data_IF_733240008414
#
_entry.id   IF_733240008414
#
_cell.length_a   1.000
_cell.length_b   1.000
_cell.length_c   1.000
_cell.angle_alpha   90.00
_cell.angle_beta   90.00
_cell.angle_gamma   90.00
#
_symmetry.space_group_name_H-M   'P 1'
#
loop_
_entity.id
_entity.type
_entity.pdbx_description
1 polymer ?
#
# COMPACT_ATOMS: atom_id res chain seq x y z
N UNK A 1 -6.20 9.85 5.97
CA UNK A 1 -5.47 9.75 7.56
C UNK A 1 -4.06 8.90 6.93
N UNK A 2 -2.83 9.06 7.19
CA UNK A 2 -1.79 8.21 7.22
C UNK A 2 -2.02 7.04 8.38
N UNK A 3 -2.19 5.58 7.88
CA UNK A 3 -2.68 5.10 9.10
C UNK A 3 -1.17 4.95 10.01
N UNK A 4 -1.65 4.83 11.93
CA UNK A 4 -0.84 4.61 12.24
C UNK A 4 0.14 3.62 12.00
N UNK A 5 0.90 3.75 11.71
CA UNK A 5 2.28 2.54 11.86
C UNK A 5 3.10 2.80 10.07
N UNK A 6 3.21 3.11 9.26
CA UNK A 6 3.60 3.40 8.21
C UNK A 6 5.33 3.86 9.01
N UNK A 7 5.94 3.10 8.78
CA UNK A 7 7.19 3.41 8.62
C UNK A 7 8.07 3.78 7.68
N UNK A 8 7.63 3.67 6.34
CA UNK A 8 8.23 3.82 5.09
C UNK A 8 7.28 4.83 4.26
N UNK A 9 8.40 6.08 4.12
CA UNK A 9 7.50 6.76 2.35
C UNK A 9 8.19 5.56 0.97
N UNK A 10 7.37 5.27 0.80
CA UNK A 10 7.38 4.49 -0.86
C UNK A 10 7.23 5.90 -1.89
N UNK A 11 8.17 5.51 -2.41
CA UNK A 11 8.16 6.47 -4.11
C UNK A 11 8.49 5.67 -5.25
N UNK A 12 7.34 5.77 -5.72
CA UNK A 12 7.44 4.98 -7.08
C UNK A 12 8.38 5.26 -7.62
N UNK A 13 8.85 4.77 -8.92
CA UNK A 13 9.92 5.71 -9.84
C UNK A 13 9.10 5.47 -11.05
N UNK A 14 8.57 6.54 -11.84
CA UNK A 14 7.75 6.82 -12.93
C UNK A 14 8.86 5.98 -14.10
N UNK A 15 8.15 5.78 -15.38
CA UNK A 15 9.01 5.98 -16.12
C UNK A 15 9.48 6.91 -16.84
N UNK A 16 10.58 6.81 -17.26
CA UNK A 16 11.30 7.64 -17.69
C UNK A 16 10.33 8.74 -18.99
N UNK A 17 10.27 9.76 -19.12
CA UNK A 17 9.35 10.40 -20.70
C UNK A 17 10.48 10.36 -21.92
N UNK A 18 9.77 9.68 -22.38
CA UNK A 18 10.74 9.78 -24.18
C UNK A 18 11.45 11.36 -24.31
N UNK A 19 12.44 10.84 -24.11
CA UNK A 19 13.50 12.15 -24.69
C UNK A 19 12.97 12.69 -25.93
N UNK A 20 12.73 14.32 -25.92
CA UNK A 20 12.60 14.98 -27.05
C UNK A 20 13.51 14.72 -28.09
N UNK A 21 12.78 13.87 -29.46
CA UNK A 21 13.63 13.86 -30.31
C UNK A 21 15.09 14.89 -31.07
N UNK A 22 15.71 14.83 -30.30
CA UNK A 22 16.70 15.66 -30.73
C UNK A 22 16.97 15.33 -32.96
N UNK A 23 16.43 15.81 -33.64
CA UNK A 23 17.16 16.03 -35.25
C UNK A 23 18.31 15.30 -35.23
N UNK A 24 18.24 14.30 -35.58
CA UNK A 24 19.69 13.78 -36.40
C UNK A 24 19.92 14.84 -37.27
N UNK A 25 20.93 16.05 -37.38
CA UNK A 25 21.69 16.58 -38.22
C UNK A 25 22.60 15.76 -38.56
N UNK A 26 22.25 15.47 -40.22
CA UNK A 26 23.33 14.36 -41.05
C UNK A 26 25.15 15.18 -41.20
N UNK A 27 25.71 14.16 -40.53
CA UNK A 27 27.00 14.33 -40.75
C UNK A 27 27.59 13.26 -41.97
N UNK A 28 27.44 13.69 -43.10
CA UNK A 28 28.00 12.83 -44.42
C UNK A 28 29.36 12.54 -44.21
N UNK A 29 30.05 11.25 -44.26
CA UNK A 29 31.09 11.27 -44.01
C UNK A 29 31.01 10.49 -45.58
N UNK A 30 31.86 10.96 -46.51
CA UNK A 30 32.35 10.62 -47.97
C UNK A 30 32.59 9.02 -48.02
N UNK A 31 32.12 8.85 -49.44
CA UNK A 31 32.43 7.33 -49.97
C UNK A 31 33.81 8.37 -50.68
N UNK A 32 34.64 6.91 -50.20
CA UNK A 32 35.94 6.36 -51.48
C UNK A 32 35.25 4.92 -51.90
N UNK A 33 35.32 4.64 -53.21
CA UNK A 33 35.20 3.52 -53.95
C UNK A 33 36.18 2.74 -53.81
N UNK A 34 35.98 1.83 -54.55
CA UNK A 34 36.39 0.55 -55.00
C UNK A 34 36.45 -0.09 -54.00
N UNK A 35 36.13 -2.08 -54.43
CA UNK A 35 35.84 -2.39 -55.65
C UNK A 35 35.79 -3.88 -55.09
N UNK A 36 34.81 -4.61 -55.58
CA UNK A 36 34.37 -6.08 -56.07
C UNK A 36 34.25 -7.04 -54.96
N UNK A 37 33.07 -8.08 -54.75
CA UNK A 37 32.27 -8.74 -54.19
C UNK A 37 33.25 -10.24 -54.20
N UNK A 38 33.01 -10.90 -53.47
CA UNK A 38 32.32 -12.31 -52.74
C UNK A 38 33.51 -13.34 -53.13
N UNK A 39 33.89 -14.86 -52.40
CA UNK A 39 33.93 -15.51 -52.58
C UNK A 39 33.26 -16.70 -51.18
N UNK A 40 32.34 -17.09 -51.64
CA UNK A 40 31.65 -18.18 -50.25
C UNK A 40 32.90 -19.57 -50.69
N UNK A 41 33.33 -20.24 -49.38
CA UNK A 41 33.74 -21.41 -49.33
C UNK A 41 33.33 -21.92 -47.82
N UNK A 42 32.47 -22.82 -48.07
CA UNK A 42 31.94 -23.50 -47.22
C UNK A 42 32.44 -24.70 -46.52
N UNK A 43 32.50 -24.58 -44.88
CA UNK A 43 32.58 -26.32 -44.34
C UNK A 43 34.34 -26.41 -43.96
N UNK A 44 34.10 -26.97 -42.68
CA UNK A 44 34.72 -28.27 -41.75
C UNK A 44 36.28 -28.12 -41.77
N UNK A 45 37.14 -27.32 -40.52
CA UNK A 45 37.32 -28.39 -39.17
C UNK A 45 37.39 -27.68 -37.94
N UNK A 46 37.11 -28.74 -37.13
CA UNK A 46 37.36 -28.40 -35.65
C UNK A 46 38.30 -27.87 -35.01
N UNK A 47 38.65 -27.24 -34.35
CA UNK A 47 39.19 -26.95 -32.92
C UNK A 47 39.54 -26.08 -32.32
N UNK A 48 38.81 -25.59 -30.83
CA UNK A 48 39.50 -24.78 -30.08
C UNK A 48 39.84 -23.67 -29.72
N UNK A 49 39.18 -22.70 -28.87
CA UNK A 49 39.73 -21.67 -28.48
C UNK A 49 39.35 -20.43 -28.75
N UNK A 50 38.58 -19.87 -27.94
CA UNK A 50 38.40 -18.30 -27.63
C UNK A 50 37.38 -17.63 -27.92
N UNK A 51 36.36 -17.77 -27.04
CA UNK A 51 35.02 -17.08 -27.20
C UNK A 51 35.64 -15.69 -26.39
N UNK A 52 35.68 -14.44 -27.49
CA UNK A 52 35.54 -13.51 -27.44
C UNK A 52 34.79 -13.23 -26.94
N UNK A 53 34.49 -12.83 -25.74
CA UNK A 53 32.54 -12.17 -24.87
C UNK A 53 32.72 -10.73 -25.87
N UNK A 54 31.83 -11.03 -26.60
CA UNK A 54 31.46 -9.15 -26.94
C UNK A 54 31.04 -8.59 -26.12
N UNK A 55 31.80 -7.27 -25.73
CA UNK A 55 31.57 -6.66 -24.25
C UNK A 55 30.07 -5.19 -24.56
N UNK A 56 28.91 -6.17 -23.97
CA UNK A 56 27.60 -5.54 -24.49
C UNK A 56 28.18 -3.97 -24.00
N UNK A 57 28.07 -3.19 -24.48
CA UNK A 57 28.13 -1.52 -24.09
C UNK A 57 27.22 -1.66 -22.93
N UNK A 58 28.09 -0.87 -21.74
CA UNK A 58 26.87 -0.49 -20.83
C UNK A 58 25.88 0.58 -21.26
N UNK A 59 24.89 0.44 -21.58
CA UNK A 59 24.04 1.52 -21.76
C UNK A 59 23.73 2.01 -20.17
N UNK A 60 23.73 3.42 -20.30
CA UNK A 60 23.73 3.22 -18.83
C UNK A 60 22.28 3.67 -18.08
N UNK A 61 21.93 3.90 -16.72
CA UNK A 61 21.25 3.37 -16.55
C UNK A 61 20.02 5.00 -16.84
N UNK A 62 18.90 4.85 -17.07
CA UNK A 62 18.24 6.18 -17.21
C UNK A 62 18.17 7.02 -16.13
N UNK A 63 17.96 8.01 -15.99
CA UNK A 63 18.05 8.82 -14.95
C UNK A 63 16.38 9.63 -14.79
N UNK A 64 15.79 9.45 -13.18
CA UNK A 64 15.10 10.16 -12.98
C UNK A 64 14.96 11.14 -11.75
N UNK A 65 14.88 12.16 -12.14
CA UNK A 65 14.72 12.87 -10.80
C UNK A 65 13.54 12.69 -9.67
N UNK A 66 14.71 12.71 -8.16
CA UNK A 66 13.78 12.48 -6.84
C UNK A 66 12.20 13.27 -7.37
N UNK A 67 12.32 14.55 -7.22
CA UNK A 67 11.25 15.12 -7.33
C UNK A 67 9.44 14.45 -8.45
N UNK A 68 9.85 14.10 -9.53
CA UNK A 68 9.47 13.34 -10.55
C UNK A 68 8.66 11.99 -9.40
N UNK A 69 9.72 11.51 -9.02
CA UNK A 69 8.89 10.16 -7.75
C UNK A 69 7.99 10.76 -6.83
N UNK A 70 8.83 12.17 -6.15
CA UNK A 70 7.23 12.72 -4.85
C UNK A 70 6.21 13.28 -5.82
N UNK A 71 6.29 13.81 -7.19
CA UNK A 71 5.07 14.41 -7.84
C UNK A 71 4.05 12.82 -8.19
N UNK A 72 4.93 11.92 -8.30
CA UNK A 72 4.20 10.81 -8.91
C UNK A 72 3.09 10.14 -7.91
N UNK A 73 4.06 9.90 -6.10
CA UNK A 73 3.81 9.85 -4.66
C UNK A 73 2.10 10.46 -4.47
N UNK A 74 2.22 12.00 -5.01
CA UNK A 74 1.13 13.05 -4.85
C UNK A 74 -0.28 12.72 -5.68
N UNK A 75 0.38 11.78 -6.83
CA UNK A 75 -0.41 12.36 -7.72
C UNK A 75 -1.99 11.63 -7.35
N UNK A 76 -3.15 12.06 -7.51
CA UNK A 76 -4.18 11.70 -7.76
C UNK A 76 -4.56 10.89 -7.68
N UNK A 77 -4.96 9.64 -6.99
CA UNK A 77 -5.86 8.31 -7.86
C UNK A 77 -7.00 8.43 -7.94
N UNK A 78 -7.49 7.90 -8.59
CA UNK A 78 -9.39 7.53 -9.05
C UNK A 78 -9.85 6.08 -8.80
N UNK A 79 -10.85 6.00 -7.89
CA UNK A 79 -11.47 5.23 -7.32
C UNK A 79 -12.56 5.19 -8.09
N UNK A 80 -13.11 4.44 -9.10
CA UNK A 80 -14.50 4.18 -9.61
C UNK A 80 -15.44 3.29 -8.92
N UNK A 81 -16.65 3.31 -8.29
CA UNK A 81 -17.89 2.39 -8.01
C UNK A 81 -17.60 3.16 -7.07
N UNK A 82 -17.36 3.95 -6.28
CA UNK A 82 -17.86 4.79 -4.75
C UNK A 82 -18.88 4.76 -4.36
N UNK A 83 -19.16 4.67 -3.34
CA UNK A 83 -20.50 4.94 -2.86
C UNK A 83 -20.77 6.17 -1.67
N UNK A 84 -21.42 7.19 -2.76
CA UNK A 84 -21.10 8.56 -1.68
C UNK A 84 -22.02 8.19 -0.39
N UNK A 85 -21.56 8.63 0.50
CA UNK A 85 -22.76 8.79 1.85
C UNK A 85 -23.41 9.66 1.67
N UNK A 86 -23.41 10.81 0.80
CA UNK A 86 -24.51 12.01 1.09
C UNK A 86 -25.47 11.67 -0.15
N UNK A 87 -24.70 11.09 -1.39
CA UNK A 87 -26.00 10.73 -2.82
C UNK A 87 -26.81 9.19 -2.34
N UNK A 88 -25.67 8.46 -1.91
CA UNK A 88 -26.20 7.46 -2.34
C UNK A 88 -26.02 6.68 -3.32
N UNK A 89 -25.41 7.23 -4.19
CA UNK A 89 -25.40 6.81 -5.40
C UNK A 89 -23.63 6.51 -5.70
N UNK A 90 -23.60 5.33 -6.71
CA UNK A 90 -22.69 5.01 -7.00
C UNK A 90 -21.44 6.21 -7.88
N UNK A 91 -20.36 6.68 -7.54
CA UNK A 91 -19.50 7.45 -8.39
C UNK A 91 -18.15 7.31 -8.50
N UNK A 92 -17.49 8.35 -8.70
CA UNK A 92 -16.24 8.16 -8.82
C UNK A 92 -15.53 9.28 -7.44
N UNK A 93 -15.04 8.30 -6.82
CA UNK A 93 -13.67 8.78 -5.50
C UNK A 93 -11.85 9.85 -6.03
N UNK A 94 -12.12 10.47 -5.86
CA UNK A 94 -10.42 11.34 -5.61
C UNK A 94 -9.49 11.10 -4.62
N UNK A 95 -9.02 9.61 -4.53
CA UNK A 95 -7.53 9.62 -3.32
C UNK A 95 -6.44 10.27 -3.66
N UNK A 96 -5.67 11.61 -2.72
CA UNK A 96 -4.59 12.01 -2.72
C UNK A 96 -3.87 10.98 -1.47
N UNK A 97 -2.54 11.37 -1.00
CA UNK A 97 -1.81 11.07 -0.01
C UNK A 97 -1.06 12.00 0.57
N UNK A 98 -0.89 12.95 1.65
CA UNK A 98 -0.27 14.14 2.04
C UNK A 98 0.35 13.39 3.31
N UNK A 99 1.68 13.94 3.88
CA UNK A 99 2.26 13.66 5.05
C UNK A 99 1.70 14.63 6.15
N UNK A 100 1.12 14.16 7.10
CA UNK A 100 0.48 15.12 8.07
C UNK A 100 1.61 15.06 8.94
N UNK A 101 2.67 14.46 9.50
CA UNK A 101 3.57 14.40 9.98
C UNK A 101 5.16 14.14 9.59
N UNK A 102 5.87 14.51 10.29
CA UNK A 102 7.57 14.28 9.90
C UNK A 102 8.23 13.61 11.14
N UNK A 103 8.81 12.29 10.61
CA UNK A 103 9.66 11.92 12.19
C UNK A 103 10.93 12.16 11.63
N UNK A 104 11.60 11.89 13.33
CA UNK A 104 12.70 11.84 13.46
C UNK A 104 14.14 11.36 12.71
N UNK A 105 13.34 10.30 12.02
CA UNK A 105 14.23 9.05 11.08
C UNK A 105 13.23 8.89 10.04
N UNK A 106 13.30 9.03 9.13
CA UNK A 106 12.61 8.88 7.77
C UNK A 106 13.22 7.74 6.93
N UNK A 107 12.33 6.63 6.68
CA UNK A 107 12.85 5.81 5.37
C UNK A 107 12.28 6.24 4.59
N UNK A 108 12.79 6.15 3.51
CA UNK A 108 12.11 6.34 1.76
C UNK A 108 12.78 4.90 0.88
N UNK A 109 11.77 4.19 0.76
CA UNK A 109 11.58 2.98 0.06
C UNK A 109 11.23 3.16 -1.27
N UNK A 110 12.96 3.39 -2.37
CA UNK A 110 12.03 3.32 -3.80
C UNK A 110 11.75 2.05 -4.24
N UNK A 111 10.42 2.08 -5.10
CA UNK A 111 10.05 0.80 -5.43
C UNK A 111 10.73 0.66 -6.89
N UNK A 112 11.51 -0.15 -6.63
CA UNK A 112 12.80 -0.84 -7.87
C UNK A 112 11.96 -2.28 -8.29
N UNK A 113 10.80 -2.73 -8.03
CA UNK A 113 10.13 -3.68 -8.74
C UNK A 113 8.98 -3.68 -8.93
N UNK A 114 8.53 -3.76 -9.43
CA UNK A 114 7.02 -3.42 -10.99
C UNK A 114 6.79 -4.97 -11.67
N UNK A 115 5.72 -5.31 -11.05
CA UNK A 115 4.95 -6.34 -11.98
C UNK A 115 4.41 -6.02 -13.15
N UNK A 116 5.29 -6.78 -14.57
CA UNK A 116 5.23 -5.85 -15.88
C UNK A 116 4.50 -7.39 -16.44
N UNK A 117 2.74 -6.96 -17.10
CA UNK A 117 2.27 -7.61 -17.69
C UNK A 117 3.12 -7.92 -19.29
N UNK A 118 3.41 -9.71 -19.48
CA UNK A 118 4.11 -9.58 -20.74
C UNK A 118 3.46 -11.00 -21.19
N UNK A 119 2.20 -10.61 -20.89
CA UNK A 119 1.02 -11.46 -21.35
C UNK A 119 0.48 -12.07 -23.24
N UNK A 120 1.33 -10.41 -23.66
CA UNK A 120 1.08 -10.40 -24.97
C UNK A 120 2.54 -10.86 -25.59
N UNK A 121 3.57 -11.36 -24.94
CA UNK A 121 4.58 -12.51 -25.26
C UNK A 121 4.87 -13.65 -24.49
N UNK A 122 3.53 -13.87 -24.12
CA UNK A 122 3.37 -15.65 -23.74
C UNK A 122 3.80 -16.12 -22.49
N UNK A 123 4.21 -15.21 -21.81
CA UNK A 123 5.23 -15.41 -20.35
C UNK A 123 4.45 -14.69 -18.99
N UNK A 124 3.15 -13.99 -19.08
CA UNK A 124 2.26 -14.41 -17.93
C UNK A 124 3.06 -12.86 -17.43
N UNK A 125 2.63 -12.76 -15.96
CA UNK A 125 2.90 -11.86 -15.09
C UNK A 125 4.17 -11.90 -14.74
N UNK A 126 5.20 -10.76 -14.81
CA UNK A 126 6.86 -11.10 -14.46
C UNK A 126 6.93 -9.76 -13.68
N UNK A 127 8.15 -9.72 -12.32
CA UNK A 127 8.06 -9.14 -11.30
C UNK A 127 10.20 -8.65 -11.65
N UNK A 128 9.82 -7.37 -12.76
CA UNK A 128 11.09 -6.64 -13.05
C UNK A 128 11.11 -6.02 -11.61
N UNK A 129 13.15 -5.63 -11.79
CA UNK A 129 13.90 -4.64 -11.44
C UNK A 129 13.86 -3.25 -12.11
N UNK A 130 13.65 -2.27 -11.70
CA UNK A 130 13.82 -1.10 -12.01
C UNK A 130 15.07 -0.67 -11.96
N UNK A 131 15.54 -0.09 -13.23
CA UNK A 131 17.24 0.09 -13.13
C UNK A 131 17.45 1.41 -13.28
N UNK A 132 16.55 2.20 -13.29
CA UNK A 132 16.64 3.91 -13.21
C UNK A 132 17.17 4.36 -12.15
N UNK A 133 18.38 5.58 -12.22
CA UNK A 133 18.75 5.95 -11.47
C UNK A 133 18.02 6.64 -10.62
N UNK A 134 17.94 6.72 -9.58
CA UNK A 134 17.24 8.07 -8.34
C UNK A 134 18.02 8.79 -7.85
N UNK A 135 18.77 10.08 -8.66
CA UNK A 135 20.08 10.32 -7.52
C UNK A 135 19.10 11.44 -6.21
N UNK A 136 19.42 10.87 -5.55
CA UNK A 136 18.83 11.23 -4.29
C UNK A 136 19.91 12.44 -3.20
N UNK A 137 19.37 13.41 -2.78
CA UNK A 137 20.46 14.46 -2.19
C UNK A 137 20.54 14.40 -0.81
N UNK A 138 21.47 14.72 -0.17
CA UNK A 138 22.19 14.52 1.15
C UNK A 138 21.80 15.41 1.79
N UNK A 139 20.64 16.64 1.41
CA UNK A 139 19.75 17.42 1.98
C UNK A 139 18.26 17.47 1.49
N UNK A 140 17.84 16.90 1.73
CA UNK A 140 16.20 16.83 1.82
C UNK A 140 15.04 17.81 2.32
N UNK A 141 14.70 18.65 1.15
CA UNK A 141 12.88 19.01 2.35
C UNK A 141 12.00 18.49 1.66
N UNK A 142 11.00 17.80 2.43
CA UNK A 142 9.73 17.64 2.24
C UNK A 142 8.40 18.39 2.52
N UNK A 143 8.29 19.90 2.24
CA UNK A 143 7.59 20.64 2.75
C UNK A 143 6.31 20.53 2.31
N UNK A 144 6.73 20.40 0.63
CA UNK A 144 5.46 20.26 -0.36
C UNK A 144 4.90 19.29 -0.27
N UNK A 145 4.89 18.44 1.00
CA UNK A 145 4.25 16.86 0.71
C UNK A 145 3.30 17.05 1.78
N UNK A 146 3.67 18.18 2.75
CA UNK A 146 2.79 18.74 4.01
C UNK A 146 1.71 18.73 4.25
N UNK A 147 0.63 17.73 4.73
CA UNK A 147 -0.86 17.64 4.51
C UNK A 147 -1.52 19.16 5.45
N UNK A 148 -2.36 19.65 4.89
CA UNK A 148 -3.03 20.85 4.75
C UNK A 148 -3.81 20.80 5.80
N UNK A 149 -4.29 19.31 6.04
CA UNK A 149 -6.09 18.90 7.33
C UNK A 149 -6.97 19.37 5.93
N UNK A 150 -7.80 19.30 6.87
CA UNK A 150 -9.31 20.01 6.14
C UNK A 150 -9.64 21.61 6.02
N UNK A 151 -9.69 22.18 4.98
CA UNK A 151 -9.44 23.31 4.48
C UNK A 151 -10.89 23.96 4.80
N UNK A 152 -10.75 25.58 5.43
CA UNK A 152 -12.19 25.86 6.05
C UNK A 152 -13.64 25.91 4.46
N UNK A 153 -12.82 25.73 3.43
CA UNK A 153 -13.92 25.45 2.34
C UNK A 153 -14.19 24.45 2.12
N UNK A 154 -13.68 23.22 2.76
CA UNK A 154 -14.08 21.70 2.76
C UNK A 154 -15.35 21.21 3.65
N UNK A 155 -15.80 20.48 3.41
CA UNK A 155 -16.99 20.08 4.18
C UNK A 155 -16.89 18.77 4.27
N UNK A 156 -16.89 18.05 5.42
CA UNK A 156 -16.17 16.46 5.66
C UNK A 156 -17.41 15.53 4.94
N UNK A 157 -17.35 14.63 4.67
CA UNK A 157 -18.66 13.82 4.65
C UNK A 157 -19.26 13.18 5.55
N UNK A 158 -20.00 12.84 5.87
CA UNK A 158 -20.85 12.05 6.77
C UNK A 158 -20.23 10.98 7.09
N UNK A 159 -20.38 10.35 8.27
CA UNK A 159 -20.06 8.41 8.40
C UNK A 159 -21.51 7.89 7.70
N UNK A 160 -20.89 7.23 7.19
CA UNK A 160 -22.00 6.23 6.33
C UNK A 160 -22.41 5.74 7.37
N UNK A 161 -24.02 5.69 7.50
CA UNK A 161 -24.69 4.98 8.13
C UNK A 161 -24.72 3.72 7.44
N UNK A 162 -23.89 2.57 8.00
CA UNK A 162 -24.02 1.14 7.52
C UNK A 162 -25.54 1.16 7.25
N UNK A 163 -25.71 0.76 6.35
CA UNK A 163 -27.29 0.50 5.70
C UNK A 163 -26.89 -0.64 6.24
N UNK A 164 -28.12 -0.55 7.13
CA UNK A 164 -28.39 -2.31 7.93
C UNK A 164 -29.03 -2.82 6.55
N UNK A 165 -28.82 -4.23 6.75
CA UNK A 165 -29.29 -5.00 5.10
C UNK A 165 -30.68 -4.78 5.14
N UNK A 166 -31.46 -4.44 4.54
CA UNK A 166 -32.73 -4.09 4.23
C UNK A 166 -33.08 -5.52 3.69
N UNK A 167 -34.46 -6.13 4.80
CA UNK A 167 -35.13 -7.57 3.40
C UNK A 167 -35.53 -6.82 2.52
N UNK A 168 -35.46 -7.61 1.53
CA UNK A 168 -35.92 -7.36 0.69
C UNK A 168 -37.74 -7.63 0.75
N UNK A 169 -38.89 -6.86 0.29
CA UNK A 169 -39.94 -6.77 0.10
C UNK A 169 -41.11 -8.28 -0.34
N UNK A 170 -39.62 -8.44 -0.91
CA UNK A 170 -40.79 -9.59 -2.03
C UNK A 170 -40.45 -10.95 -1.70
N UNK A 171 -39.17 -11.08 -0.69
CA UNK A 171 -38.73 -12.30 -0.35
C UNK A 171 -39.31 -12.30 1.39
N UNK A 172 -39.49 -11.30 1.75
CA UNK A 172 -40.53 -11.24 2.80
C UNK A 172 -41.99 -11.64 2.33
N UNK A 173 -42.47 -11.50 1.72
CA UNK A 173 -43.59 -11.29 1.47
C UNK A 173 -44.10 -13.05 0.11
N UNK A 174 -43.09 -13.36 0.27
CA UNK A 174 -42.88 -15.04 -0.59
C UNK A 174 -43.09 -15.73 0.58
N UNK A 175 -42.14 -15.16 1.77
CA UNK A 175 -42.23 -16.08 2.88
C UNK A 175 -43.33 -16.25 4.05
N UNK A 176 -44.27 -14.83 3.46
CA UNK A 176 -45.56 -14.43 4.45
C UNK A 176 -46.50 -15.31 3.31
N UNK A 177 -46.48 -15.46 2.28
CA UNK A 177 -47.37 -16.07 1.50
C UNK A 177 -47.62 -17.89 1.74
N UNK A 178 -46.51 -18.27 2.55
CA UNK A 178 -46.36 -19.58 2.67
C UNK A 178 -46.74 -19.80 4.57
N UNK A 179 -47.28 -18.70 4.99
CA UNK A 179 -47.86 -19.22 6.17
C UNK A 179 -46.70 -18.58 7.30
N UNK A 180 -45.72 -18.22 7.07
CA UNK A 180 -44.67 -17.64 8.20
C UNK A 180 -44.95 -16.07 8.66
N UNK A 181 -44.52 -16.22 9.93
CA UNK A 181 -44.53 -14.64 10.76
C UNK A 181 -43.99 -13.81 9.23
N UNK A 182 -44.00 -12.27 9.42
CA UNK A 182 -43.73 -11.25 9.16
C UNK A 182 -42.38 -10.63 9.22
N UNK A 183 -41.69 -11.36 10.80
CA UNK A 183 -40.35 -11.22 11.04
C UNK A 183 -39.42 -12.40 10.99
N UNK A 184 -39.97 -13.35 10.74
CA UNK A 184 -39.73 -15.00 10.09
C UNK A 184 -39.37 -14.01 9.02
N UNK A 185 -39.76 -13.59 7.93
CA UNK A 185 -39.40 -13.43 7.03
C UNK A 185 -38.44 -12.55 6.20
N UNK A 186 -38.70 -11.50 7.34
CA UNK A 186 -37.11 -10.16 7.85
C UNK A 186 -36.11 -10.91 8.08
N UNK A 187 -35.83 -11.74 9.28
CA UNK A 187 -35.05 -12.22 9.86
C UNK A 187 -34.53 -13.41 8.56
N UNK A 188 -34.83 -14.13 7.50
CA UNK A 188 -34.48 -15.07 6.84
C UNK A 188 -34.31 -14.15 4.92
N UNK A 189 -34.68 -13.21 5.52
CA UNK A 189 -33.98 -12.44 4.03
C UNK A 189 -32.68 -11.62 4.32
N UNK A 190 -32.27 -11.26 5.87
CA UNK A 190 -31.20 -10.79 6.57
C UNK A 190 -30.17 -11.76 6.58
N UNK A 191 -30.52 -13.14 6.76
CA UNK A 191 -29.75 -14.04 7.20
C UNK A 191 -28.98 -14.79 5.38
N UNK A 192 -29.85 -15.23 4.84
CA UNK A 192 -29.92 -15.14 3.33
C UNK A 192 -29.18 -14.29 2.42
N UNK A 193 -29.11 -12.81 2.75
CA UNK A 193 -28.20 -11.90 2.29
C UNK A 193 -29.12 -11.55 1.13
N UNK A 194 -30.60 -11.62 1.35
CA UNK A 194 -31.28 -11.37 0.33
C UNK A 194 -30.84 -12.38 -1.27
N UNK A 195 -30.14 -13.59 -0.88
CA UNK A 195 -29.63 -14.18 -2.18
C UNK A 195 -31.02 -14.90 -2.85
N UNK A 196 -32.10 -14.86 -2.98
CA UNK A 196 -33.39 -15.25 -2.91
C UNK A 196 -34.37 -15.67 -1.95
N UNK A 197 -35.61 -15.96 -3.20
CA UNK A 197 -36.59 -16.51 -2.12
C UNK A 197 -36.98 -17.81 -1.93
N UNK A 198 -35.74 -18.77 -2.36
CA UNK A 198 -36.16 -20.55 -2.10
C UNK A 198 -35.43 -20.58 -1.18
N UNK A 199 -33.77 -19.81 -1.53
CA UNK A 199 -32.80 -19.99 -0.15
C UNK A 199 -33.42 -19.00 1.40
N UNK A 200 -34.40 -18.09 1.49
CA UNK A 200 -35.21 -17.30 2.64
C UNK A 200 -36.04 -18.47 2.86
N UNK A 201 -36.87 -19.21 2.33
CA UNK A 201 -38.28 -20.41 2.62
C UNK A 201 -37.57 -21.30 3.07
N UNK A 202 -36.09 -21.77 2.63
CA UNK A 202 -35.24 -22.71 3.07
C UNK A 202 -34.65 -22.78 4.45
N UNK A 203 -34.34 -21.24 4.23
CA UNK A 203 -33.96 -20.75 6.02
C UNK A 203 -35.41 -20.54 6.80
N UNK A 204 -36.00 -20.43 6.58
CA UNK A 204 -37.07 -20.29 7.55
C UNK A 204 -37.87 -21.82 8.19
N UNK A 205 -37.56 -22.60 7.38
CA UNK A 205 -37.81 -24.16 7.63
C UNK A 205 -37.60 -24.31 8.67
N UNK A 206 -35.79 -24.22 8.34
CA UNK A 206 -34.68 -24.97 9.24
C UNK A 206 -34.43 -24.13 10.61
N UNK A 207 -34.88 -22.79 10.91
CA UNK A 207 -35.25 -22.27 12.05
C UNK A 207 -36.82 -22.19 12.24
N UNK A 208 -37.78 -22.94 11.97
CA UNK A 208 -39.27 -22.80 12.37
C UNK A 208 -39.15 -22.71 13.82
N UNK A 209 -38.68 -23.78 14.25
CA UNK A 209 -38.61 -24.36 15.38
C UNK A 209 -37.84 -23.42 16.72
N UNK A 210 -37.36 -21.85 16.44
CA UNK A 210 -36.96 -21.29 16.91
C UNK A 210 -37.72 -20.40 18.14
N UNK A 211 -37.56 -20.17 19.61
CA UNK A 211 -38.56 -19.29 20.08
C UNK A 211 -38.86 -18.01 20.04
N UNK A 212 -37.32 -17.60 19.29
CA UNK A 212 -37.06 -15.89 18.69
C UNK A 212 -37.45 -15.93 17.21
N UNK A 213 -38.08 -16.48 16.44
CA UNK A 213 -38.16 -16.37 14.76
C UNK A 213 -39.13 -15.45 14.40
N UNK A 214 -39.95 -15.30 15.71
CA UNK A 214 -41.08 -14.34 15.45
C UNK A 214 -41.09 -13.02 16.13
N UNK A 215 -40.04 -12.67 16.87
CA UNK A 215 -39.75 -11.78 17.79
C UNK A 215 -39.69 -10.21 16.87
N UNK A 216 -39.85 -8.88 17.02
CA UNK A 216 -39.53 -7.98 15.80
C UNK A 216 -38.14 -7.92 15.95
N UNK A 217 -37.75 -7.73 14.67
CA UNK A 217 -36.31 -7.44 14.32
C UNK A 217 -36.08 -5.82 14.38
N UNK A 218 -35.66 -5.37 16.01
CA UNK A 218 -35.15 -4.25 15.80
C UNK A 218 -34.15 -4.17 15.56
N UNK A 219 -33.72 -2.71 14.85
CA UNK A 219 -32.39 -3.00 14.26
C UNK A 219 -31.18 -2.52 15.06
N UNK A 220 -30.31 -3.62 15.07
CA UNK A 220 -28.99 -4.31 15.67
C UNK A 220 -28.44 -2.92 16.12
N UNK A 221 -29.15 -2.44 17.28
CA UNK A 221 -28.10 -1.66 18.30
C UNK A 221 -27.56 -2.73 19.18
N UNK A 222 -26.82 -3.69 18.61
CA UNK A 222 -25.93 -5.01 19.28
C UNK A 222 -25.55 -4.08 20.34
N UNK A 223 -25.86 -3.70 20.91
CA UNK A 223 -25.14 -4.06 23.00
C UNK A 223 -25.73 -5.70 23.50
N UNK A 224 -24.99 -6.36 22.55
CA UNK A 224 -24.83 -7.96 23.17
C UNK A 224 -23.85 -7.74 24.70
N UNK A 225 -25.06 -8.17 25.56
CA UNK A 225 -24.17 -7.96 26.91
C UNK A 225 -23.62 -9.62 27.25
N UNK A 226 -22.68 -10.23 26.00
CA UNK A 226 -21.84 -11.16 26.44
C UNK A 226 -21.12 -10.93 27.53
N UNK A 227 -21.45 -11.54 28.75
CA UNK A 227 -20.56 -11.87 29.72
C UNK A 227 -19.07 -12.12 29.67
N UNK A 228 -18.66 -11.16 29.69
CA UNK A 228 -16.80 -11.80 29.14
C UNK A 228 -15.83 -12.35 30.56
N UNK A 229 -15.28 -13.23 30.32
CA UNK A 229 -14.74 -14.34 31.01
C UNK A 229 -13.84 -13.48 31.83
N UNK A 230 -13.83 -13.04 33.12
CA UNK A 230 -12.97 -12.64 34.03
C UNK A 230 -11.13 -12.84 33.47
N UNK A 231 -11.31 -14.30 33.42
CA UNK A 231 -9.62 -14.98 33.24
C UNK A 231 -8.96 -14.60 32.01
N UNK A 232 -9.83 -14.11 30.70
CA UNK A 232 -9.82 -13.98 29.67
C UNK A 232 -8.84 -12.53 29.59
N UNK A 233 -9.96 -11.58 30.27
CA UNK A 233 -9.79 -10.39 30.82
C UNK A 233 -8.25 -10.01 31.48
N UNK A 234 -7.77 -10.87 32.41
CA UNK A 234 -6.80 -10.78 32.81
C UNK A 234 -6.02 -11.65 32.49
N UNK A 235 -5.76 -12.01 32.06
CA UNK A 235 -4.98 -12.70 30.24
C UNK A 235 -4.16 -11.50 29.22
N UNK A 236 -5.23 -10.81 29.07
CA UNK A 236 -4.89 -9.90 27.64
C UNK A 236 -4.32 -8.72 28.91
N UNK A 237 -4.74 -8.34 30.07
CA UNK A 237 -4.45 -7.60 30.99
C UNK A 237 -2.89 -7.54 31.53
N UNK A 238 -2.27 -9.04 31.86
CA UNK A 238 -1.28 -9.28 31.85
C UNK A 238 -0.03 -9.00 31.05
N UNK A 239 -0.24 -9.05 29.92
CA UNK A 239 0.47 -8.43 28.30
C UNK A 239 0.49 -7.06 28.73
N UNK A 240 0.06 -5.90 29.58
CA UNK A 240 0.71 -4.50 29.93
C UNK A 240 -0.94 -3.80 29.08
N UNK A 241 -1.75 -4.22 28.88
CA UNK A 241 -3.29 -3.66 28.49
C UNK A 241 -3.83 -3.11 29.95
N UNK A 242 -4.97 -2.27 29.47
CA UNK A 242 -6.03 -1.39 30.38
C UNK A 242 -6.85 -2.77 30.56
N UNK A 243 -7.73 -3.08 31.70
CA UNK A 243 -8.50 -3.84 31.82
C UNK A 243 -10.08 -3.76 30.74
N UNK A 244 -10.09 -2.12 30.51
CA UNK A 244 -10.59 -1.72 29.82
C UNK A 244 -11.01 -2.09 28.45
N UNK A 245 -9.26 -1.93 27.97
CA UNK A 245 -9.59 -2.31 26.72
C UNK A 245 -9.42 -3.58 26.43
N UNK A 246 -9.08 -4.31 27.35
CA UNK A 246 -9.18 -5.95 27.59
C UNK A 246 -10.20 -6.48 27.09
N UNK A 247 -11.72 -5.58 28.14
CA UNK A 247 -12.85 -6.12 27.70
C UNK A 247 -13.31 -5.75 26.51
N UNK A 248 -13.26 -4.14 25.80
CA UNK A 248 -13.60 -4.23 24.34
C UNK A 248 -12.76 -5.11 23.61
N UNK A 249 -11.70 -5.41 23.68
CA UNK A 249 -10.94 -6.18 22.98
C UNK A 249 -11.81 -7.43 22.22
N UNK A 250 -12.04 -7.97 23.59
CA UNK A 250 -12.41 -9.34 24.02
C UNK A 250 -13.88 -9.64 23.41
N UNK A 251 -14.48 -7.91 23.40
CA UNK A 251 -15.89 -8.15 22.91
C UNK A 251 -15.88 -8.00 20.85
N UNK A 252 -14.86 -7.69 21.05
CA UNK A 252 -14.79 -7.58 19.30
C UNK A 252 -14.18 -8.69 18.58
N UNK A 253 -13.75 -9.39 19.38
CA UNK A 253 -12.80 -10.73 18.75
C UNK A 253 -14.13 -11.93 19.53
N UNK A 254 -15.21 -11.67 19.93
CA UNK A 254 -16.00 -12.88 20.05
C UNK A 254 -15.32 -13.56 21.21
N UNK A 255 -14.19 -13.23 22.13
CA UNK A 255 -13.75 -13.71 23.57
C UNK A 255 -12.30 -14.69 22.87
N UNK A 256 -11.93 -14.11 21.67
CA UNK A 256 -10.90 -14.68 21.42
C UNK A 256 -9.69 -14.10 21.70
N UNK A 257 -8.23 -14.87 22.72
CA UNK A 257 -7.46 -13.71 23.48
C UNK A 257 -6.66 -13.15 22.39
N UNK A 258 -6.04 -14.45 21.59
CA UNK A 258 -4.68 -13.94 20.50
C UNK A 258 -5.83 -12.62 19.80
N UNK A 259 -6.87 -13.18 19.23
CA UNK A 259 -7.09 -11.96 18.35
C UNK A 259 -7.62 -10.86 18.95
N UNK A 260 -7.64 -10.66 20.45
CA UNK A 260 -8.18 -9.85 21.15
C UNK A 260 -6.31 -8.85 21.06
N UNK A 261 -5.83 -9.25 21.56
CA UNK A 261 -4.38 -8.92 21.55
C UNK A 261 -3.72 -8.25 20.33
N UNK A 262 -4.11 -8.80 18.75
CA UNK A 262 -3.76 -8.12 17.75
C UNK A 262 -4.90 -6.98 17.45
N UNK A 263 -5.87 -7.48 18.13
CA UNK A 263 -7.04 -6.02 18.08
C UNK A 263 -6.43 -5.21 18.62
N UNK A 264 -6.20 -5.21 19.68
CA UNK A 264 -5.43 -4.00 20.66
C UNK A 264 -4.54 -3.24 20.17
N UNK A 265 -3.30 -3.75 19.33
CA UNK A 265 -1.67 -3.50 18.78
C UNK A 265 -2.59 -2.96 17.50
N UNK A 266 -3.55 -2.96 16.84
CA UNK A 266 -3.65 -2.54 15.89
C UNK A 266 -4.60 -1.31 15.66
N UNK A 267 -4.85 -0.66 17.41
CA UNK A 267 -5.33 0.48 17.81
C UNK A 267 -4.56 1.00 18.69
N UNK A 268 -3.26 0.63 19.36
CA UNK A 268 -3.03 1.13 20.24
C UNK A 268 -2.79 2.54 19.91
N UNK A 269 -3.10 3.50 21.39
CA UNK A 269 -3.15 5.05 20.97
C UNK A 269 -4.88 5.64 20.45
N UNK A 270 -5.60 4.55 20.32
CA UNK A 270 -6.95 5.60 19.67
C UNK A 270 -8.21 4.80 20.92
N UNK A 271 -8.03 3.67 22.23
CA UNK A 271 -8.80 3.11 22.85
C UNK A 271 -8.92 3.88 24.28
N UNK A 272 -8.24 5.19 24.69
CA UNK A 272 -7.86 6.08 25.15
C UNK A 272 -8.93 7.36 24.98
N UNK A 273 -9.43 7.08 23.69
CA UNK A 273 -9.94 8.43 23.05
C UNK A 273 -11.98 8.25 22.96
N UNK A 274 -12.30 7.79 24.13
CA UNK A 274 -13.57 8.51 24.64
C UNK A 274 -14.21 8.56 25.64
N UNK A 275 -14.55 9.63 26.09
CA UNK A 275 -16.25 10.11 25.73
C UNK A 275 -16.60 11.08 24.24
N UNK A 276 -17.36 10.73 24.09
CA UNK A 276 -18.17 11.82 23.50
C UNK A 276 -17.41 12.68 22.23
N UNK A 277 -18.18 12.71 20.71
CA UNK A 277 -17.94 13.41 20.14
C UNK A 277 -17.91 14.71 19.61
N UNK A 278 -16.66 14.95 19.91
CA UNK A 278 -15.83 16.01 19.96
C UNK A 278 -15.38 15.92 18.47
N UNK A 279 -16.01 16.76 17.29
CA UNK A 279 -14.98 16.70 16.01
C UNK A 279 -14.12 17.17 16.46
N UNK A 280 -12.76 16.23 16.56
CA UNK A 280 -11.59 16.74 16.50
C UNK A 280 -11.39 16.89 14.97
N UNK A 281 -11.45 18.49 14.54
CA UNK A 281 -10.45 18.89 13.22
C UNK A 281 -9.45 18.46 12.73
N UNK A 282 -9.09 17.61 11.82
CA UNK A 282 -7.98 16.94 11.21
C UNK A 282 -7.39 18.56 10.92
N UNK A 283 -6.57 18.44 12.39
CA UNK A 283 -5.53 19.48 12.65
C UNK A 283 -4.38 19.32 11.84
N UNK A 284 -3.68 19.99 11.23
CA UNK A 284 -2.11 20.24 11.10
C UNK A 284 -1.42 19.20 11.90
N UNK A 285 -0.77 18.14 11.80
CA UNK A 285 0.09 17.18 12.50
C UNK A 285 1.44 17.74 12.95
N UNK A 286 1.45 17.87 14.55
CA UNK A 286 2.95 18.16 14.92
C UNK A 286 3.88 17.94 14.35
N UNK A 287 4.44 19.12 14.35
CA UNK A 287 5.83 19.30 13.07
C UNK A 287 5.93 19.84 12.07
N UNK A 288 4.61 20.40 11.38
CA UNK A 288 5.00 20.58 10.12
C UNK A 288 6.04 21.13 10.00
N UNK A 289 6.25 21.77 10.37
CA UNK A 289 7.61 23.54 10.12
C UNK A 289 8.97 22.53 10.12
N UNK A 290 9.12 21.67 10.14
CA UNK A 290 10.31 20.44 10.66
C UNK A 290 10.50 19.27 9.57
N UNK A 291 10.32 19.98 8.44
CA UNK A 291 10.12 19.09 7.17
C UNK A 291 11.78 18.88 6.52
N UNK A 292 12.64 19.24 6.86
CA UNK A 292 14.31 19.56 6.38
C UNK A 292 15.06 17.96 6.75
N UNK A 293 15.90 17.11 6.15
CA UNK A 293 16.74 16.23 6.94
C UNK A 293 17.72 16.30 6.20
N UNK A 294 18.36 15.49 6.70
CA UNK A 294 20.47 14.92 6.12
C UNK A 294 20.21 13.73 6.08
N UNK A 295 20.46 12.97 4.88
CA UNK A 295 20.89 11.50 4.87
C UNK A 295 22.05 10.99 5.47
N UNK A 296 21.78 10.19 6.11
CA UNK A 296 22.40 9.22 7.17
C UNK A 296 23.20 7.84 6.42
N UNK A 297 22.05 7.19 5.42
CA UNK A 297 22.65 6.37 4.96
C UNK A 297 21.90 5.42 3.86
N UNK A 298 22.11 4.50 3.08
CA UNK A 298 21.62 4.02 2.48
C UNK A 298 21.89 2.77 2.12
N UNK A 299 20.75 1.87 1.81
CA UNK A 299 20.53 0.00 1.81
C UNK A 299 20.66 -0.10 0.32
N UNK A 300 21.33 -0.93 -0.44
CA UNK A 300 21.23 -1.07 -2.29
C UNK A 300 21.30 -2.70 -2.43
N UNK A 301 20.38 -2.92 -3.21
CA UNK A 301 19.99 -4.29 -3.36
C UNK A 301 20.97 -4.72 -5.06
N UNK A 302 21.84 -5.36 -5.01
CA UNK A 302 22.68 -5.68 -5.98
C UNK A 302 22.14 -7.31 -7.09
N UNK A 303 21.58 -7.21 -7.39
CA UNK A 303 20.90 -8.45 -8.51
C UNK A 303 19.95 -7.84 -9.68
N UNK A 304 19.92 -8.56 -10.16
CA UNK A 304 18.46 -9.05 -10.81
C UNK A 304 17.17 -9.32 -10.86
N UNK A 305 17.21 -9.70 -10.55
CA UNK A 305 15.59 -10.43 -9.42
C UNK A 305 15.51 -10.22 -8.33
N UNK A 306 14.32 -10.08 -8.00
CA UNK A 306 13.44 -9.82 -6.66
C UNK A 306 13.87 -11.03 -6.03
N UNK A 307 13.94 -11.92 -6.26
CA UNK A 307 14.06 -13.41 -5.46
C UNK A 307 15.57 -13.33 -5.30
N UNK A 308 16.98 -12.99 -6.09
CA UNK A 308 18.21 -13.27 -4.94
C UNK A 308 18.66 -11.94 -5.67
N UNK A 309 19.99 -11.65 -5.07
CA UNK A 309 21.01 -10.54 -4.99
C UNK A 309 21.26 -10.24 -3.70
N UNK A 310 22.43 -9.27 -3.40
CA UNK A 310 23.42 -9.16 -2.54
C UNK A 310 23.24 -7.91 -2.06
N UNK A 311 23.14 -7.69 -0.79
CA UNK A 311 22.77 -6.31 0.29
C UNK A 311 23.91 -5.84 1.00
N UNK A 312 24.06 -4.64 0.25
CA UNK A 312 24.98 -3.76 0.98
C UNK A 312 24.49 -2.23 1.67
N UNK A 313 25.24 -2.12 2.45
CA UNK A 313 24.98 -0.94 3.05
C UNK A 313 25.95 0.43 3.02
N UNK A 314 25.60 1.65 2.64
CA UNK A 314 26.59 2.83 2.67
C UNK A 314 25.60 3.78 4.25
N UNK A 315 26.77 3.68 4.94
CA UNK A 315 26.10 4.75 5.92
C UNK A 315 27.14 6.30 5.87
N UNK A 316 26.91 7.35 6.33
CA UNK A 316 27.97 8.89 6.92
C UNK A 316 28.32 8.46 8.28
N UNK A 317 29.55 8.72 8.59
CA UNK A 317 30.17 8.23 9.74
C UNK A 317 31.16 9.56 9.89
N UNK A 318 30.85 10.65 10.41
CA UNK A 318 31.95 11.83 10.78
C UNK A 318 32.57 12.20 9.59
N UNK A 319 31.25 12.90 8.14
CA UNK A 319 31.83 13.26 7.25
C UNK A 319 32.36 12.54 6.00
N UNK A 320 32.59 11.32 6.52
CA UNK A 320 32.97 10.04 5.21
C UNK A 320 31.97 9.01 5.64
N UNK A 321 31.97 8.36 4.39
CA UNK A 321 30.89 7.22 3.75
C UNK A 321 31.70 6.03 4.02
N UNK A 322 30.88 5.28 4.24
CA UNK A 322 31.57 3.51 4.89
C UNK A 322 30.49 2.75 3.56
N UNK A 323 31.63 2.04 2.66
CA UNK A 323 30.23 0.81 2.44
C UNK A 323 30.72 -0.77 3.67
N UNK A 324 29.28 -0.99 4.03
CA UNK A 324 29.28 -2.43 5.03
C UNK A 324 29.10 -3.54 3.73
N UNK A 325 29.70 -4.37 3.39
CA UNK A 325 29.26 -5.49 2.49
C UNK A 325 30.27 -6.85 3.08
N UNK A 326 28.87 -7.35 4.39
CA UNK A 326 28.88 -8.07 5.23
C UNK A 326 30.06 -7.96 6.13
N UNK A 327 31.29 -8.95 6.08
CA UNK A 327 32.05 -8.58 6.91
C UNK A 327 33.56 -7.90 6.07
N UNK A 328 33.11 -7.26 5.24
CA UNK A 328 33.88 -6.21 4.80
C UNK A 328 33.55 -4.50 4.51
N UNK A 329 34.47 -3.97 5.46
CA UNK A 329 33.99 -2.47 5.81
C UNK A 329 34.89 -1.28 4.96
N UNK A 330 34.83 -0.39 3.96
CA UNK A 330 35.68 0.37 2.70
C UNK A 330 35.08 1.36 3.29
N UNK A 331 36.18 2.80 3.44
CA UNK A 331 35.65 3.61 2.72
C UNK A 331 35.50 4.05 1.71
N UNK A 332 34.04 4.90 1.32
CA UNK A 332 33.89 4.68 -0.34
C UNK A 332 33.56 6.51 -0.49
N UNK A 333 34.26 6.86 -1.11
CA UNK A 333 35.03 8.54 -1.87
C UNK A 333 33.64 8.54 -2.41
N UNK A 334 33.05 7.99 -3.41
CA UNK A 334 31.57 8.20 -4.47
C UNK A 334 30.59 7.10 -4.13
N UNK A 335 29.88 7.30 -3.20
CA UNK A 335 28.64 6.64 -3.33
C UNK A 335 28.01 6.28 -3.88
N UNK A 336 27.11 5.09 -4.28
CA UNK A 336 26.03 5.63 -5.81
C UNK A 336 24.97 5.55 -4.99
N UNK A 337 24.73 6.78 -4.79
CA UNK A 337 23.02 7.81 -4.54
C UNK A 337 22.24 7.30 -5.14
N UNK A 338 22.35 7.09 -6.51
CA UNK A 338 21.16 6.92 -7.58
C UNK A 338 21.00 5.32 -7.74
N UNK A 339 22.00 4.34 -6.91
CA UNK A 339 21.06 2.99 -6.39
C UNK A 339 20.32 2.35 -5.40
N UNK A 340 20.85 3.11 -4.59
CA UNK A 340 19.93 2.74 -3.24
C UNK A 340 18.41 2.14 -3.55
N UNK A 341 17.97 0.97 -2.71
CA UNK A 341 16.37 0.87 -2.58
C UNK A 341 16.18 1.54 -1.34
N UNK A 342 16.69 1.32 -0.19
CA UNK A 342 15.86 1.91 0.88
C UNK A 342 16.94 3.05 1.47
N UNK A 343 16.41 4.32 1.79
CA UNK A 343 17.48 5.47 2.38
C UNK A 343 16.62 5.96 3.23
N UNK A 344 17.77 6.16 4.72
CA UNK A 344 17.67 6.96 5.90
C UNK A 344 18.33 8.32 5.72
N UNK A 345 17.01 9.00 6.55
CA UNK A 345 17.19 10.44 6.44
C UNK A 345 17.07 10.79 7.68
N UNK A 346 17.45 11.64 8.45
CA UNK A 346 17.85 12.24 10.18
C UNK A 346 17.25 13.64 9.76
N UNK A 347 16.03 14.31 10.47
CA UNK A 347 15.60 15.26 10.16
C UNK A 347 16.90 16.35 11.03
N UNK A 348 16.43 17.53 10.57
CA UNK A 348 17.57 18.56 11.12
C UNK A 348 17.48 19.09 12.45
#
# INVERSE_FOLDING_TARGET
>A
KIEKGHMFLPLPIPKAAPAPEEEEEESKATKNSDGEPVEKKSRTDKADGGVEKKKKEKKEPATVALSKCIEAYLLTSVTEGYTSPVTQQKGIAYKSQTLRTFPDYLFIQLYRFEQVDLRSEGKGYQIQKIRRQVPMPTSLDLKSMASSGLKENEKPLPKAKKAAPKANSDIVAAVQNMGFSKNAGIRAALATQNAGMEQAVNWVLMHSGDPDINNPVEAEDDEDDGEIDAGKVSQVSAMGFPAKHAKKALKATNGDVARAIEWLFSRQGQLDDEPEAKKKEIAPGPNTDKSTYKLVGFISHIGDNATSGHYVCHIEKGGKWALFNDNKVTLCENPPFGLGYIYLYRRV
#
